data_IF_765243780037
#
_entry.id   IF_765243780037
#
_cell.length_a   1.000
_cell.length_b   1.000
_cell.length_c   1.000
_cell.angle_alpha   90.00
_cell.angle_beta   90.00
_cell.angle_gamma   90.00
#
_symmetry.space_group_name_H-M   'P 1'
#
loop_
_entity.id
_entity.type
_entity.pdbx_description
1 polymer ?
#
# COMPACT_ATOMS: atom_id res chain seq x y z
N UNK A 1 25.65 -4.02 8.54
CA UNK A 1 24.67 -3.25 9.07
C UNK A 1 24.65 -2.86 7.75
N UNK A 2 23.06 -2.35 6.90
CA UNK A 2 23.03 -1.70 6.18
C UNK A 2 22.74 0.03 6.07
N UNK A 3 23.34 0.37 4.92
CA UNK A 3 23.71 1.74 5.09
C UNK A 3 21.85 2.53 4.86
N UNK A 4 20.85 2.02 3.43
CA UNK A 4 19.74 2.66 3.48
C UNK A 4 19.53 1.27 3.45
N UNK A 5 17.97 1.37 4.17
CA UNK A 5 17.17 0.52 4.63
C UNK A 5 15.87 0.56 4.79
N UNK A 6 14.93 -0.13 5.05
CA UNK A 6 13.31 -0.02 5.18
C UNK A 6 13.54 -0.96 6.60
N UNK A 7 13.18 0.10 7.74
CA UNK A 7 12.39 -0.90 9.20
C UNK A 7 11.56 -1.35 8.76
N UNK A 8 10.95 -2.88 9.06
CA UNK A 8 9.64 -3.03 9.04
C UNK A 8 9.15 -3.91 10.26
N UNK A 9 8.36 -3.66 11.14
CA UNK A 9 7.57 -4.11 12.09
C UNK A 9 6.67 -5.22 12.29
N UNK A 10 6.69 -6.51 12.22
CA UNK A 10 6.18 -7.22 11.77
C UNK A 10 4.82 -7.07 13.52
N UNK A 11 5.47 -7.29 14.49
CA UNK A 11 4.44 -6.80 15.55
C UNK A 11 3.24 -5.66 15.49
N UNK A 12 3.82 -4.48 15.14
CA UNK A 12 2.54 -3.98 14.65
C UNK A 12 2.13 -3.72 13.76
N UNK A 13 2.35 -4.40 12.44
CA UNK A 13 1.31 -4.91 11.77
C UNK A 13 0.15 -5.98 12.14
N UNK A 14 0.59 -6.87 12.77
CA UNK A 14 -0.06 -7.88 13.37
C UNK A 14 -1.11 -7.10 14.04
N UNK A 15 -0.86 -5.99 14.84
CA UNK A 15 -1.24 -5.51 16.47
C UNK A 15 -2.54 -4.70 16.06
N UNK A 16 -1.57 -3.68 14.50
CA UNK A 16 -2.98 -2.75 13.72
C UNK A 16 -4.17 -3.79 13.20
N UNK A 17 -3.99 -4.80 12.41
CA UNK A 17 -4.75 -5.68 11.91
C UNK A 17 -5.71 -6.54 13.05
N UNK A 18 -5.13 -6.82 14.26
CA UNK A 18 -6.27 -7.02 15.38
C UNK A 18 -6.75 -6.06 15.85
N UNK A 19 -6.81 -4.57 16.03
CA UNK A 19 -7.45 -3.43 16.59
C UNK A 19 -8.36 -3.39 15.66
N UNK A 20 -8.49 -3.35 14.48
CA UNK A 20 -9.49 -2.97 13.00
C UNK A 20 -10.07 -4.16 13.32
N UNK A 21 -10.15 -5.37 13.53
CA UNK A 21 -10.72 -6.43 13.59
C UNK A 21 -11.58 -6.35 14.90
N UNK A 22 -11.04 -5.36 16.15
CA UNK A 22 -12.11 -5.16 17.69
C UNK A 22 -13.17 -4.45 17.17
N UNK A 23 -13.13 -3.19 15.96
CA UNK A 23 -13.75 -2.43 15.55
C UNK A 23 -14.51 -2.64 14.57
N UNK A 24 -14.14 -3.48 13.80
CA UNK A 24 -14.85 -3.68 12.35
C UNK A 24 -16.19 -4.93 12.75
N UNK A 25 -17.12 -4.53 12.44
CA UNK A 25 -18.38 -5.34 12.11
C UNK A 25 -18.43 -6.51 11.18
N UNK A 26 -17.20 -6.76 10.06
CA UNK A 26 -17.23 -7.64 9.39
C UNK A 26 -16.58 -8.65 9.97
N UNK A 27 -16.58 -10.25 9.63
CA UNK A 27 -15.75 -11.33 10.16
C UNK A 27 -14.62 -11.67 9.67
N UNK A 28 -14.60 -10.97 8.28
CA UNK A 28 -13.42 -11.46 7.59
C UNK A 28 -12.89 -10.11 7.52
N UNK A 29 -10.94 -10.38 6.85
CA UNK A 29 -10.48 -9.54 6.60
C UNK A 29 -9.60 -10.06 5.35
N UNK A 30 -9.44 -9.42 3.95
CA UNK A 30 -8.82 -9.53 3.18
C UNK A 30 -7.53 -8.43 3.05
N UNK A 31 -6.30 -8.92 3.72
CA UNK A 31 -5.16 -7.96 3.73
C UNK A 31 -4.92 -7.64 2.25
N UNK A 32 -4.81 -6.52 1.90
CA UNK A 32 -4.46 -5.97 0.34
C UNK A 32 -2.56 -5.84 0.76
N UNK A 33 -2.07 -6.20 -0.33
CA UNK A 33 -0.62 -6.18 -0.24
C UNK A 33 0.21 -6.14 -1.35
N UNK A 34 -0.83 -5.41 -2.30
CA UNK A 34 -0.40 -4.78 -3.47
C UNK A 34 0.51 -3.77 -3.83
N UNK A 35 1.06 -3.06 -5.01
CA UNK A 35 2.70 -2.81 -4.93
C UNK A 35 3.51 -3.28 -3.98
N UNK A 36 3.90 -4.71 -3.70
CA UNK A 36 4.79 -4.86 -2.78
C UNK A 36 4.81 -4.61 -1.66
N UNK A 37 3.23 -4.83 -1.27
CA UNK A 37 3.01 -4.52 0.36
C UNK A 37 2.95 -3.36 0.45
N UNK A 38 2.72 -2.41 -0.41
CA UNK A 38 3.04 -0.64 -0.15
C UNK A 38 4.29 -0.45 -0.46
N UNK A 39 5.48 -1.12 -0.76
CA UNK A 39 7.02 -1.13 -1.12
C UNK A 39 7.41 -1.34 0.57
N UNK A 40 6.76 -2.42 1.19
CA UNK A 40 7.60 -2.75 2.18
C UNK A 40 7.62 -4.26 2.26
N UNK A 41 7.24 -4.92 1.04
CA UNK A 41 7.37 -6.63 0.79
C UNK A 41 6.88 -7.62 0.83
N UNK A 42 6.02 -7.89 0.16
CA UNK A 42 4.81 -8.30 0.00
C UNK A 42 4.62 -10.25 0.15
N UNK A 43 5.73 -10.69 0.11
CA UNK A 43 6.02 -12.04 0.35
C UNK A 43 6.24 -12.09 1.66
N UNK A 44 6.40 -11.90 2.55
CA UNK A 44 7.75 -11.82 3.86
C UNK A 44 6.09 -11.41 4.74
N UNK A 45 5.83 -10.18 4.20
CA UNK A 45 4.63 -9.83 5.51
C UNK A 45 3.43 -10.95 5.10
N UNK A 46 3.04 -10.73 4.05
CA UNK A 46 2.27 -12.17 3.71
C UNK A 46 1.95 -13.26 4.52
N UNK A 47 3.64 -13.70 4.75
CA UNK A 47 4.00 -15.21 5.39
C UNK A 47 2.94 -15.12 6.82
N UNK A 48 3.69 -13.75 7.46
CA UNK A 48 3.56 -13.11 9.42
C UNK A 48 2.28 -13.26 10.00
N UNK A 49 1.48 -12.97 8.41
CA UNK A 49 0.06 -12.61 8.56
C UNK A 49 -1.32 -13.34 8.09
N UNK A 50 -0.56 -14.56 7.32
CA UNK A 50 -1.58 -15.65 6.69
C UNK A 50 -2.77 -15.92 7.97
N UNK A 51 -2.12 -16.14 9.21
CA UNK A 51 -3.17 -17.14 9.93
C UNK A 51 -3.95 -15.78 10.71
N UNK A 52 -4.14 -14.53 10.12
CA UNK A 52 -4.97 -13.13 11.04
C UNK A 52 -5.62 -13.10 10.08
N UNK A 53 -5.56 -13.38 8.54
CA UNK A 53 -6.57 -12.53 7.43
C UNK A 53 -7.21 -14.13 6.97
N UNK A 54 -8.33 -13.33 6.08
CA UNK A 54 -9.56 -14.60 5.57
C UNK A 54 -8.75 -14.40 4.17
N UNK A 55 -8.24 -13.45 3.53
CA UNK A 55 -7.95 -13.47 1.87
C UNK A 55 -6.48 -12.39 1.73
N UNK A 56 -6.07 -12.33 0.85
CA UNK A 56 -5.10 -11.68 0.07
C UNK A 56 -5.76 -10.93 -0.80
N UNK A 57 -5.28 -9.60 -0.92
CA UNK A 57 -5.54 -8.64 -2.46
C UNK A 57 -4.22 -8.00 -3.05
N UNK A 58 -3.96 -8.29 -4.56
CA UNK A 58 -3.28 -7.55 -5.41
C UNK A 58 -3.55 -6.83 -6.50
N UNK A 59 -2.95 -6.03 -6.87
CA UNK A 59 -3.08 -5.26 -8.23
C UNK A 59 -3.28 -6.28 -9.34
N UNK A 60 -1.93 -7.44 -9.78
CA UNK A 60 -2.32 -7.83 -11.06
C UNK A 60 -1.87 -9.20 -10.71
N UNK A 61 -1.60 -10.37 -11.83
CA UNK A 61 -1.19 -11.41 -11.96
C UNK A 61 0.29 -11.38 -11.22
N UNK A 62 1.22 -11.27 -11.70
CA UNK A 62 2.40 -11.22 -11.12
C UNK A 62 2.44 -11.32 -9.86
N UNK A 63 1.55 -9.98 -9.04
CA UNK A 63 2.09 -10.10 -7.32
C UNK A 63 1.02 -11.31 -7.01
N UNK A 64 0.10 -11.40 -7.36
CA UNK A 64 -0.41 -12.76 -7.11
C UNK A 64 0.19 -14.03 -7.13
N UNK A 65 0.47 -14.01 -8.31
CA UNK A 65 1.77 -15.46 -8.88
C UNK A 65 2.98 -15.18 -7.56
N UNK A 66 3.69 -14.43 -7.19
CA UNK A 66 4.55 -14.41 -6.88
C UNK A 66 3.99 -14.82 -5.38
N UNK A 67 2.67 -14.40 -4.85
CA UNK A 67 2.54 -14.92 -3.45
C UNK A 67 2.35 -16.09 -3.27
N UNK A 68 1.68 -16.63 -4.20
CA UNK A 68 1.28 -18.32 -4.82
C UNK A 68 2.65 -19.07 -4.30
N UNK A 69 3.23 -18.45 -5.26
CA UNK A 69 5.02 -19.62 -5.38
C UNK A 69 5.73 -19.11 -3.74
N UNK A 70 5.48 -18.50 -3.01
CA UNK A 70 5.95 -17.99 -2.19
C UNK A 70 5.41 -18.85 -0.72
N UNK A 71 4.49 -19.86 -1.08
CA UNK A 71 4.04 -20.55 -0.35
C UNK A 71 2.09 -20.14 0.47
N UNK A 72 2.08 -18.89 -0.11
CA UNK A 72 0.67 -18.43 0.67
C UNK A 72 -0.31 -19.47 -0.16
N UNK A 73 -1.39 -19.79 1.08
CA UNK A 73 -2.45 -21.08 0.67
C UNK A 73 -4.03 -20.26 0.78
N UNK A 74 -3.53 -19.34 1.28
CA UNK A 74 -5.27 -18.73 1.71
C UNK A 74 -5.61 -17.80 0.33
N UNK A 75 -7.24 -17.55 0.13
CA UNK A 75 -7.73 -17.08 -1.26
C UNK A 75 -7.20 -15.97 -1.42
N UNK A 76 -6.48 -15.77 -3.09
CA UNK A 76 -5.73 -14.36 -3.45
C UNK A 76 -7.03 -13.80 -4.45
N UNK A 77 -6.96 -12.78 -4.19
CA UNK A 77 -7.76 -11.86 -5.60
C UNK A 77 -7.17 -10.61 -6.27
N UNK A 78 -6.91 -10.61 -7.25
CA UNK A 78 -6.67 -9.46 -7.97
C UNK A 78 -7.89 -8.69 -8.08
N UNK A 79 -7.23 -7.16 -8.02
CA UNK A 79 -8.79 -6.13 -7.85
C UNK A 79 -8.58 -5.29 -9.50
N UNK A 80 -7.48 -5.32 -10.10
CA UNK A 80 -7.19 -5.09 -11.48
C UNK A 80 -7.32 -5.96 -12.52
N UNK A 81 -6.95 -5.20 -13.94
CA UNK A 81 -7.25 -5.86 -14.91
C UNK A 81 -6.24 -7.18 -15.11
N UNK A 82 -6.33 -8.39 -15.48
CA UNK A 82 -6.18 -9.64 -15.99
C UNK A 82 -6.19 -9.43 -17.51
N UNK A 83 -4.93 -10.11 -18.65
CA UNK A 83 -5.58 -10.14 -19.70
C UNK A 83 -6.06 -12.07 -19.97
N UNK A 84 -6.28 -12.08 -20.91
CA UNK A 84 -6.73 -13.82 -21.10
C UNK A 84 -6.01 -14.77 -20.89
N UNK A 85 -4.62 -14.97 -21.31
CA UNK A 85 -3.53 -15.36 -21.23
C UNK A 85 -3.09 -15.40 -19.73
N UNK A 86 -3.10 -14.45 -18.91
CA UNK A 86 -2.84 -14.36 -17.53
C UNK A 86 -4.08 -15.13 -16.89
N UNK A 87 -4.97 -15.41 -17.07
CA UNK A 87 -6.44 -15.70 -16.80
C UNK A 87 -6.40 -17.30 -16.70
N UNK A 88 -5.77 -18.22 -18.03
CA UNK A 88 -5.17 -19.41 -17.73
C UNK A 88 -4.69 -19.59 -17.18
N UNK A 89 -3.48 -18.72 -16.48
CA UNK A 89 -1.98 -19.03 -15.35
C UNK A 89 -3.12 -18.88 -14.24
N UNK A 90 -3.95 -17.86 -13.80
CA UNK A 90 -4.83 -17.81 -12.78
C UNK A 90 -5.52 -19.30 -11.96
N UNK A 91 -6.43 -20.34 -12.97
CA UNK A 91 -6.76 -21.09 -13.03
C UNK A 91 -6.22 -22.00 -12.32
N UNK A 92 -4.21 -22.26 -12.59
CA UNK A 92 -3.50 -23.45 -11.91
C UNK A 92 -3.26 -22.63 -10.62
N UNK A 93 -2.96 -21.74 -10.53
CA UNK A 93 -1.99 -21.29 -9.29
C UNK A 93 -3.56 -21.00 -8.34
N UNK A 94 -4.93 -20.98 -8.35
CA UNK A 94 -5.82 -20.52 -8.02
C UNK A 94 -6.35 -19.82 -7.19
N UNK A 95 -5.93 -18.65 -8.27
CA UNK A 95 -5.73 -17.16 -8.29
C UNK A 95 -7.83 -17.08 -8.59
N UNK A 96 -8.05 -15.95 -8.18
CA UNK A 96 -9.65 -15.80 -8.01
C UNK A 96 -9.29 -13.85 -9.21
N UNK A 97 -10.14 -13.77 -10.08
CA UNK A 97 -10.04 -12.45 -10.58
C UNK A 97 -11.22 -11.64 -10.56
N UNK A 98 -11.35 -10.16 -10.95
CA UNK A 98 -12.52 -9.41 -11.00
C UNK A 98 -13.65 -9.70 -12.99
N UNK A 99 -14.47 -9.67 -12.55
CA UNK A 99 -15.31 -9.65 -14.33
C UNK A 99 -16.38 -8.04 -13.61
N UNK A 100 -16.00 -7.05 -14.70
CA UNK A 100 -16.27 -5.77 -14.60
C UNK A 100 -17.20 -5.53 -16.08
N UNK A 101 -17.03 -7.01 -17.16
CA UNK A 101 -18.09 -6.76 -18.43
C UNK A 101 -17.99 -7.72 -18.78
N UNK A 102 -19.52 -7.77 -19.07
CA UNK A 102 -19.45 -9.20 -20.06
C UNK A 102 -18.91 -9.50 -21.18
N UNK A 103 -18.35 -8.66 -22.12
CA UNK A 103 -18.02 -9.51 -23.35
C UNK A 103 -16.26 -9.51 -23.07
N UNK A 104 -15.75 -8.83 -21.69
CA UNK A 104 -14.52 -9.40 -20.61
C UNK A 104 -14.81 -11.01 -20.86
N UNK A 105 -15.75 -11.27 -19.78
CA UNK A 105 -15.93 -12.51 -19.09
C UNK A 105 -15.72 -13.22 -20.32
N UNK A 106 -16.89 -12.98 -21.66
CA UNK A 106 -16.99 -14.07 -22.65
C UNK A 106 -15.68 -14.46 -23.09
N UNK A 107 -14.89 -13.93 -23.12
CA UNK A 107 -13.37 -13.79 -23.96
C UNK A 107 -12.70 -14.76 -22.88
N UNK A 108 -12.90 -14.75 -21.76
CA UNK A 108 -12.26 -15.14 -20.55
C UNK A 108 -12.75 -16.63 -20.80
N UNK A 109 -14.39 -16.61 -20.32
CA UNK A 109 -14.71 -17.99 -20.77
C UNK A 109 -14.67 -19.05 -21.76
N UNK A 110 -14.37 -18.23 -23.25
CA UNK A 110 -13.93 -19.15 -24.44
C UNK A 110 -12.78 -19.57 -24.15
N UNK A 111 -11.36 -19.04 -23.65
CA UNK A 111 -9.67 -19.28 -23.76
C UNK A 111 -9.47 -19.77 -22.46
N UNK A 112 -9.76 -19.72 -21.33
CA UNK A 112 -9.63 -20.53 -20.23
C UNK A 112 -9.83 -22.17 -20.39
N UNK A 113 -9.04 -22.88 -19.70
CA UNK A 113 -9.21 -24.14 -19.67
C UNK A 113 -9.61 -24.75 -18.18
N UNK A 114 -10.38 -25.39 -17.66
CA UNK A 114 -10.72 -25.16 -16.37
C UNK A 114 -11.49 -24.06 -15.83
N UNK A 115 -11.75 -24.53 -14.60
CA UNK A 115 -12.79 -23.18 -13.73
C UNK A 115 -11.86 -22.20 -13.16
N UNK A 116 -12.51 -21.17 -13.37
CA UNK A 116 -12.12 -20.23 -13.02
C UNK A 116 -12.97 -19.75 -11.75
N UNK A 117 -12.33 -19.28 -10.79
CA UNK A 117 -12.85 -18.14 -9.42
C UNK A 117 -12.84 -16.91 -9.36
N UNK A 118 -14.10 -16.16 -9.77
CA UNK A 118 -14.52 -14.79 -10.25
C UNK A 118 -15.47 -14.12 -9.21
N UNK A 119 -14.93 -12.57 -8.94
CA UNK A 119 -15.20 -11.81 -8.20
C UNK A 119 -15.99 -10.57 -9.02
N UNK A 120 -17.55 -10.57 -9.02
CA UNK A 120 -18.30 -9.48 -9.84
C UNK A 120 -18.34 -8.29 -9.31
N UNK A 121 -17.64 -7.30 -10.22
CA UNK A 121 -16.99 -5.95 -9.83
C UNK A 121 -18.14 -4.99 -10.30
N UNK A 122 -18.49 -4.63 -8.95
CA UNK A 122 -19.82 -3.24 -8.86
C UNK A 122 -19.47 -2.22 -9.05
N UNK A 123 -19.97 -1.07 -10.00
CA UNK A 123 -19.38 0.34 -9.67
C UNK A 123 -21.18 1.27 -9.22
N UNK A 124 -21.01 1.48 -8.19
CA UNK A 124 -22.11 2.01 -7.39
C UNK A 124 -21.40 3.57 -6.97
N UNK A 125 -20.26 4.10 -7.98
CA UNK A 125 -20.14 5.65 -7.74
C UNK A 125 -18.68 5.62 -7.98
N UNK A 126 -17.60 5.30 -7.68
CA UNK A 126 -16.59 5.47 -7.79
C UNK A 126 -15.81 5.66 -9.29
N UNK A 127 -16.80 4.93 -10.64
CA UNK A 127 -16.71 5.24 -11.74
C UNK A 127 -15.23 4.92 -12.57
N UNK A 128 -14.29 3.68 -11.56
CA UNK A 128 -13.05 3.38 -12.31
C UNK A 128 -13.36 2.15 -12.91
N UNK A 129 -14.00 0.88 -12.73
CA UNK A 129 -14.73 -0.43 -13.28
C UNK A 129 -15.68 -0.90 -12.79
N UNK A 130 -16.16 -1.80 -13.49
CA UNK A 130 -17.55 -2.44 -12.51
C UNK A 130 -18.69 -2.50 -13.66
N UNK A 131 -19.78 -2.95 -13.54
CA UNK A 131 -20.61 -2.86 -13.75
C UNK A 131 -21.79 -1.87 -12.98
N UNK A 132 -22.61 -1.17 -13.63
CA UNK A 132 -23.34 -0.68 -13.23
C UNK A 132 -25.13 -1.03 -12.65
N UNK A 133 -25.77 -0.42 -11.65
CA UNK A 133 -26.74 -1.16 -11.25
C UNK A 133 -27.81 -1.73 -12.44
N UNK A 134 -28.13 -0.31 -13.56
CA UNK A 134 -28.87 -0.25 -15.10
C UNK A 134 -28.08 -2.04 -15.86
N UNK A 135 -27.17 -2.24 -15.75
CA UNK A 135 -26.45 -3.25 -16.08
C UNK A 135 -26.41 -4.65 -15.85
N UNK A 136 -28.07 -4.43 -15.04
CA UNK A 136 -27.97 -6.02 -14.16
C UNK A 136 -27.92 -7.33 -15.26
N UNK A 137 -28.94 -6.89 -16.01
CA UNK A 137 -29.59 -7.56 -17.34
C UNK A 137 -28.09 -8.39 -17.78
N UNK A 138 -27.05 -7.19 -18.34
CA UNK A 138 -25.63 -8.33 -18.80
C UNK A 138 -25.28 -8.98 -17.75
N UNK A 139 -25.46 -8.88 -15.86
CA UNK A 139 -24.61 -9.60 -14.98
C UNK A 139 -25.32 -10.99 -14.98
N UNK A 140 -26.24 -10.67 -15.31
CA UNK A 140 -27.19 -12.07 -15.50
C UNK A 140 -27.28 -13.06 -16.55
N UNK A 141 -26.54 -12.97 -17.35
CA UNK A 141 -25.90 -13.63 -18.47
C UNK A 141 -24.45 -14.29 -18.15
N UNK A 142 -23.83 -13.77 -17.57
CA UNK A 142 -22.46 -14.26 -16.43
C UNK A 142 -23.44 -15.88 -16.25
N UNK A 143 -24.28 -16.56 -16.07
CA UNK A 143 -24.86 -17.44 -15.70
C UNK A 143 -24.59 -18.78 -16.82
N UNK A 144 -24.64 -18.09 -17.94
CA UNK A 144 -24.19 -18.97 -19.33
C UNK A 144 -22.77 -18.79 -19.51
N UNK A 145 -21.76 -18.21 -18.76
CA UNK A 145 -20.57 -18.90 -19.14
C UNK A 145 -20.07 -20.08 -17.60
N UNK A 146 -19.94 -21.20 -18.04
CA UNK A 146 -20.31 -22.09 -17.51
C UNK A 146 -18.34 -22.17 -16.62
N UNK A 147 -17.60 -22.19 -17.44
CA UNK A 147 -16.07 -21.65 -16.81
C UNK A 147 -15.87 -21.17 -14.94
N UNK A 148 -17.20 -19.79 -15.38
CA UNK A 148 -16.82 -18.73 -14.40
C UNK A 148 -17.47 -18.98 -13.19
N UNK A 149 -16.71 -19.38 -12.14
CA UNK A 149 -17.38 -19.51 -10.65
C UNK A 149 -17.64 -18.17 -10.46
N UNK A 150 -18.60 -17.79 -9.86
CA UNK A 150 -18.91 -17.00 -9.22
C UNK A 150 -18.64 -17.08 -8.04
N UNK A 151 -17.30 -16.34 -7.08
CA UNK A 151 -17.41 -16.64 -5.60
C UNK A 151 -17.72 -15.26 -4.87
N UNK A 152 -17.94 -14.46 -5.05
CA UNK A 152 -17.82 -13.15 -5.05
C UNK A 152 -18.63 -12.00 -5.84
N UNK A 153 -18.73 -10.80 -4.90
CA UNK A 153 -19.04 -9.38 -5.66
C UNK A 153 -18.70 -8.28 -4.73
N UNK A 154 -18.12 -7.27 -5.30
CA UNK A 154 -17.48 -6.18 -4.89
C UNK A 154 -17.62 -5.24 -5.51
N UNK A 155 -17.68 -3.88 -4.46
CA UNK A 155 -17.38 -2.33 -4.96
C UNK A 155 -16.33 -2.12 -4.17
N UNK A 156 -16.16 -0.24 -4.38
CA UNK A 156 -15.20 -0.01 -3.75
C UNK A 156 -15.59 1.85 -3.42
N UNK A 157 -15.33 2.12 -2.06
CA UNK A 157 -15.98 3.26 -1.50
C UNK A 157 -14.78 4.58 -2.32
N UNK A 158 -15.41 5.92 -2.70
CA UNK A 158 -14.62 7.20 -3.18
C UNK A 158 -14.15 7.99 -2.36
N UNK A 159 -14.97 7.96 -0.96
CA UNK A 159 -14.98 9.33 -0.03
C UNK A 159 -15.41 8.68 1.59
N UNK A 160 -15.00 7.33 1.92
CA UNK A 160 -15.02 6.58 3.34
C UNK A 160 -13.99 7.39 4.32
N UNK A 161 -12.98 7.78 3.43
CA UNK A 161 -12.43 8.91 4.76
C UNK A 161 -12.39 10.17 4.74
N UNK A 162 -13.37 10.64 4.21
CA UNK A 162 -14.02 12.03 3.98
C UNK A 162 -14.61 12.16 5.48
N UNK A 163 -15.15 13.56 5.71
CA UNK A 163 -15.79 13.66 7.17
C UNK A 163 -17.30 13.99 6.35
N UNK A 164 -17.79 14.22 5.46
CA UNK A 164 -18.87 13.83 4.76
C UNK A 164 -19.53 12.69 4.48
N UNK A 165 -20.21 12.14 4.93
CA UNK A 165 -20.63 10.27 4.82
C UNK A 165 -21.77 10.38 3.46
N UNK A 166 -22.55 11.29 3.40
CA UNK A 166 -23.25 11.32 2.56
C UNK A 166 -22.89 10.83 1.11
N UNK A 167 -22.04 10.73 0.30
CA UNK A 167 -21.68 9.71 -0.98
C UNK A 167 -21.20 8.57 -0.49
N UNK A 168 -20.78 8.48 0.87
CA UNK A 168 -20.09 6.73 1.25
C UNK A 168 -21.49 6.16 1.46
N UNK A 169 -22.14 6.87 1.80
CA UNK A 169 -23.96 6.08 2.16
C UNK A 169 -24.59 6.04 1.01
N UNK A 170 -24.77 6.96 -0.20
CA UNK A 170 -25.31 6.56 -0.94
C UNK A 170 -24.68 5.24 -2.29
N UNK A 171 -23.85 5.10 -2.10
CA UNK A 171 -22.31 3.88 -2.41
C UNK A 171 -22.97 3.05 -2.07
N UNK A 172 -23.30 2.73 -0.77
CA UNK A 172 -23.78 1.40 0.43
C UNK A 172 -25.19 0.82 -0.39
N UNK A 173 -25.93 2.00 0.02
CA UNK A 173 -27.13 1.71 -0.57
C UNK A 173 -27.27 1.28 -1.75
N UNK A 174 -26.70 1.79 -3.17
CA UNK A 174 -26.65 1.25 -4.46
C UNK A 174 -26.30 -0.75 -3.89
N UNK A 175 -25.03 -0.13 -3.69
CA UNK A 175 -24.23 -1.89 -3.44
C UNK A 175 -25.28 -3.04 -2.63
N UNK A 176 -25.85 -2.56 -1.74
CA UNK A 176 -27.15 -2.85 -0.82
C UNK A 176 -28.36 -3.46 -1.97
N UNK A 177 -28.78 -3.05 -3.13
CA UNK A 177 -29.73 -2.64 -4.02
C UNK A 177 -28.97 -4.23 -4.66
N UNK A 178 -28.04 -3.67 -5.40
CA UNK A 178 -27.74 -4.85 -6.19
C UNK A 178 -27.67 -6.03 -5.88
N UNK A 179 -26.48 -6.20 -4.12
CA UNK A 179 -26.34 -7.22 -3.60
C UNK A 179 -27.85 -7.85 -3.65
N UNK A 180 -28.95 -7.41 -3.35
CA UNK A 180 -30.33 -8.34 -2.79
C UNK A 180 -30.78 -8.83 -4.27
N UNK A 181 -30.39 -8.14 -5.18
CA UNK A 181 -30.67 -8.56 -6.72
C UNK A 181 -29.98 -10.05 -6.98
N UNK A 182 -28.67 -9.63 -6.77
CA UNK A 182 -27.63 -11.18 -6.81
C UNK A 182 -27.36 -12.75 -5.94
N UNK A 183 -28.06 -11.81 -4.95
CA UNK A 183 -28.69 -13.14 -3.96
C UNK A 183 -29.64 -14.12 -4.58
N UNK A 184 -30.98 -13.32 -4.82
CA UNK A 184 -31.58 -14.11 -5.99
C UNK A 184 -31.71 -14.87 -6.98
N UNK A 185 -30.45 -14.43 -7.77
CA UNK A 185 -29.39 -14.65 -9.14
C UNK A 185 -28.64 -15.98 -8.85
N UNK A 186 -27.83 -15.50 -7.52
CA UNK A 186 -26.79 -16.33 -8.18
C UNK A 186 -26.42 -17.03 -6.34
N UNK A 187 -25.76 -18.05 -6.55
CA UNK A 187 -25.18 -18.66 -5.28
C UNK A 187 -23.87 -17.58 -4.76
N UNK A 188 -23.58 -16.66 -4.04
CA UNK A 188 -22.85 -15.46 -3.98
C UNK A 188 -22.21 -15.94 -2.70
N UNK A 189 -21.02 -16.31 -2.46
CA UNK A 189 -20.63 -16.76 -1.21
C UNK A 189 -19.94 -15.56 -0.25
N UNK A 190 -19.46 -14.26 -0.94
CA UNK A 190 -18.78 -13.02 -0.63
C UNK A 190 -18.98 -11.74 -0.76
N UNK A 191 -19.77 -11.00 -0.34
CA UNK A 191 -20.09 -9.74 -0.73
C UNK A 191 -19.06 -8.73 0.03
N UNK A 192 -18.08 -7.27 -0.52
CA UNK A 192 -17.42 -7.04 0.14
C UNK A 192 -17.03 -5.58 -0.68
N UNK A 193 -17.07 -4.04 -0.03
CA UNK A 193 -17.06 -3.11 -0.17
C UNK A 193 -16.18 -2.21 0.46
N UNK A 194 -16.04 -2.60 1.88
CA UNK A 194 -15.09 -1.55 2.69
C UNK A 194 -13.84 -1.69 2.38
N UNK A 195 -13.03 -0.41 2.51
CA UNK A 195 -11.69 -0.45 2.88
C UNK A 195 -11.41 0.33 3.40
N UNK A 196 -10.18 0.55 3.92
CA UNK A 196 -9.59 0.44 5.59
C UNK A 196 -10.35 2.02 6.40
N UNK A 197 -10.80 2.69 5.33
CA UNK A 197 -11.67 4.24 6.02
C UNK A 197 -12.71 3.30 6.42
N UNK A 198 -13.67 2.99 5.47
CA UNK A 198 -14.68 2.05 5.65
C UNK A 198 -14.62 1.20 6.67
N UNK A 199 -13.72 0.32 6.95
CA UNK A 199 -13.42 -0.42 8.28
C UNK A 199 -13.43 0.18 9.57
N UNK A 200 -12.68 0.92 9.73
CA UNK A 200 -12.67 2.27 10.96
C UNK A 200 -13.46 2.98 11.01
N UNK A 201 -14.10 3.77 9.97
CA UNK A 201 -14.80 5.15 10.45
C UNK A 201 -16.87 4.70 10.23
N UNK A 202 -16.86 3.32 9.41
CA UNK A 202 -18.43 2.88 9.12
C UNK A 202 -19.16 2.09 9.73
N UNK A 203 -20.38 2.21 9.98
CA UNK A 203 -20.91 1.14 10.52
C UNK A 203 -21.57 0.22 9.46
N UNK A 204 -21.27 0.01 8.15
CA UNK A 204 -22.01 -0.79 7.47
C UNK A 204 -21.33 -2.00 6.97
N UNK A 205 -22.00 -2.74 7.07
CA UNK A 205 -21.80 -4.49 6.65
C UNK A 205 -21.35 -5.00 5.48
N UNK A 206 -20.72 -5.68 5.63
CA UNK A 206 -20.54 -6.72 4.95
C UNK A 206 -19.94 -7.97 4.90
N UNK A 207 -19.48 -8.83 4.08
CA UNK A 207 -18.45 -9.98 4.41
C UNK A 207 -17.42 -10.00 4.91
N UNK A 208 -16.93 -9.24 4.51
CA UNK A 208 -15.62 -8.74 4.20
C UNK A 208 -14.59 -7.59 4.13
N UNK A 209 -13.77 -7.08 4.68
CA UNK A 209 -12.82 -6.04 5.04
C UNK A 209 -11.73 -6.07 4.32
N UNK A 210 -11.52 -5.06 3.08
CA UNK A 210 -10.10 -5.12 2.48
C UNK A 210 -9.34 -3.85 3.33
N UNK A 211 -8.61 -4.28 4.02
CA UNK A 211 -7.44 -3.58 5.05
C UNK A 211 -6.12 -3.58 4.00
N UNK A 212 -5.85 -2.21 3.61
CA UNK A 212 -4.72 -1.80 3.11
C UNK A 212 -3.87 -1.01 3.79
N UNK A 213 -3.55 0.21 3.47
CA UNK A 213 -2.97 0.96 3.97
C UNK A 213 -2.65 0.86 5.95
N UNK A 214 -4.42 0.69 6.24
CA UNK A 214 -3.96 1.00 7.83
C UNK A 214 -3.88 0.22 8.23
N UNK A 215 -3.21 -1.10 7.80
CA UNK A 215 -2.68 -2.55 8.26
C UNK A 215 -1.05 -1.93 8.54
N UNK A 216 -0.77 -1.01 7.72
CA UNK A 216 1.18 -0.58 7.72
C UNK A 216 0.92 0.41 8.65
N UNK A 217 -0.10 1.00 9.40
CA UNK A 217 -0.36 2.15 10.70
C UNK A 217 -0.19 2.82 9.99
N UNK A 218 -0.85 3.30 9.07
CA UNK A 218 -1.39 4.62 7.96
C UNK A 218 -2.38 4.81 7.70
N UNK A 219 -3.28 6.24 8.78
CA UNK A 219 -4.87 6.49 8.54
C UNK A 219 -4.55 7.09 7.44
N UNK A 220 -5.60 6.34 6.56
CA UNK A 220 -6.21 6.84 4.92
C UNK A 220 -6.07 8.33 5.15
N UNK A 221 -6.95 9.50 5.74
CA UNK A 221 -6.61 10.55 5.89
C UNK A 221 -6.30 11.26 7.17
N UNK A 222 -5.70 12.37 6.77
CA UNK A 222 -5.55 13.72 8.25
C UNK A 222 -6.99 13.46 8.81
N UNK A 223 -8.01 13.66 8.82
CA UNK A 223 -9.23 13.71 9.36
C UNK A 223 -9.17 12.62 10.32
N UNK A 224 -9.22 11.51 9.74
CA UNK A 224 -9.06 10.18 10.66
C UNK A 224 -7.88 10.24 11.81
N UNK A 225 -6.85 10.81 10.65
CA UNK A 225 -5.79 10.64 11.99
C UNK A 225 -6.02 11.46 13.33
N UNK A 226 -6.94 12.70 12.94
CA UNK A 226 -7.42 13.36 14.39
C UNK A 226 -8.47 13.35 15.19
N UNK A 227 -9.46 12.27 14.12
CA UNK A 227 -10.36 11.47 15.08
C UNK A 227 -9.61 10.54 16.30
N UNK A 228 -8.79 9.77 16.10
CA UNK A 228 -8.13 8.62 17.16
C UNK A 228 -9.28 7.43 17.05
N UNK A 229 -10.09 7.36 16.60
CA UNK A 229 -11.49 6.26 16.86
C UNK A 229 -10.52 4.72 17.18
N UNK A 230 -9.45 4.80 16.41
CA UNK A 230 -8.60 3.54 16.74
C UNK A 230 -7.01 4.01 16.94
N UNK A 231 -5.98 3.23 17.29
CA UNK A 231 -5.12 3.45 17.51
C UNK A 231 -4.17 2.54 16.40
N UNK A 232 -3.59 2.75 15.23
CA UNK A 232 -2.53 2.33 14.67
C UNK A 232 -1.12 2.57 14.56
N UNK A 233 -0.42 2.23 15.01
CA UNK A 233 0.99 2.07 14.97
C UNK A 233 2.33 2.00 13.82
N UNK A 234 2.38 3.21 12.89
CA UNK A 234 3.37 3.38 11.56
C UNK A 234 4.45 1.92 11.85
N UNK A 235 4.60 1.38 10.74
CA UNK A 235 4.66 -0.34 11.16
C UNK A 235 6.30 -0.18 10.29
N UNK A 236 7.12 0.90 9.75
CA UNK A 236 8.09 0.78 8.97
C UNK A 236 8.66 2.00 9.08
N UNK A 237 10.02 2.53 8.48
CA UNK A 237 10.31 3.46 9.18
C UNK A 237 11.76 3.55 7.99
N UNK A 238 11.74 4.55 7.12
CA UNK A 238 13.04 4.75 6.32
C UNK A 238 14.19 5.25 7.00
N UNK A 239 15.82 4.48 6.90
CA UNK A 239 16.40 4.62 7.66
C UNK A 239 17.89 4.71 6.65
N UNK A 240 18.70 5.61 6.95
CA UNK A 240 19.90 5.53 6.50
C UNK A 240 21.14 6.35 7.83
N UNK A 241 22.12 6.29 6.87
CA UNK A 241 23.33 7.03 7.47
C UNK A 241 24.05 8.54 7.44
N UNK A 242 24.71 9.01 8.41
CA UNK A 242 25.57 9.93 7.81
C UNK A 242 27.18 9.48 6.52
N UNK A 243 26.97 10.16 5.59
CA UNK A 243 28.46 9.55 5.31
C UNK A 243 29.32 10.87 5.17
N UNK A 244 29.03 11.76 5.05
CA UNK A 244 30.09 13.02 5.22
C UNK A 244 29.61 13.93 6.01
N UNK A 245 30.48 14.65 6.82
CA UNK A 245 29.88 16.18 7.08
C UNK A 245 31.43 17.07 7.02
N UNK A 246 30.75 18.09 6.87
CA UNK A 246 31.70 19.07 6.44
C UNK A 246 31.13 20.95 7.02
N UNK A 247 31.85 21.76 7.08
CA UNK A 247 31.40 22.86 7.44
C UNK A 247 31.65 23.93 5.72
N UNK A 248 30.88 24.53 5.75
CA UNK A 248 30.59 25.76 4.80
C UNK A 248 30.95 27.17 4.97
N UNK A 249 31.37 27.94 4.43
CA UNK A 249 31.24 29.53 4.59
C UNK A 249 30.06 30.45 3.93
N UNK A 250 29.50 31.30 4.60
CA UNK A 250 28.75 32.05 4.29
C UNK A 250 28.90 32.51 2.62
N UNK A 251 27.85 32.82 1.34
CA UNK A 251 28.32 32.66 0.53
C UNK A 251 27.91 31.40 -0.28
N UNK A 252 28.67 30.32 -0.11
CA UNK A 252 28.95 28.81 -0.77
C UNK A 252 27.51 28.32 -0.59
N UNK A 253 27.39 27.79 -2.05
CA UNK A 253 25.85 27.34 -2.52
C UNK A 253 26.15 25.77 -2.25
N UNK A 254 25.04 25.21 -2.05
CA UNK A 254 24.75 23.38 -2.04
C UNK A 254 24.32 22.77 -3.26
N UNK A 255 24.27 21.90 -3.78
CA UNK A 255 23.80 21.10 -4.38
C UNK A 255 23.81 21.57 -5.85
N UNK A 256 22.76 20.62 -6.83
CA UNK A 256 22.83 21.27 -8.24
C UNK A 256 21.81 22.67 -8.28
N UNK A 257 22.43 23.37 -9.44
CA UNK A 257 21.87 24.75 -9.91
C UNK A 257 21.58 25.67 -8.49
N UNK A 258 22.83 25.98 -7.56
CA UNK A 258 22.63 26.76 -6.54
C UNK A 258 21.76 27.32 -5.66
N UNK A 259 20.40 26.20 -5.62
CA UNK A 259 19.33 26.67 -4.89
C UNK A 259 19.47 27.21 -3.36
N UNK A 260 20.36 26.57 -3.02
CA UNK A 260 20.56 26.92 -1.78
C UNK A 260 21.69 27.51 -1.45
N UNK A 261 22.17 28.51 -0.36
CA UNK A 261 23.29 29.78 -0.61
C UNK A 261 23.19 29.99 0.87
N UNK A 262 24.18 29.52 1.72
CA UNK A 262 24.70 29.53 2.95
C UNK A 262 24.68 30.95 3.56
N UNK A 263 23.77 31.73 4.27
CA UNK A 263 23.48 32.27 4.81
C UNK A 263 24.72 32.83 5.80
N UNK A 264 25.15 32.20 6.77
CA UNK A 264 26.68 32.25 7.88
C UNK A 264 27.20 30.84 7.45
N UNK A 265 28.31 31.05 8.33
CA UNK A 265 29.46 29.66 8.54
C UNK A 265 28.55 28.56 9.03
N UNK A 266 27.98 27.31 8.62
CA UNK A 266 26.98 26.32 8.73
C UNK A 266 27.76 24.95 8.39
N UNK A 267 26.99 24.07 9.63
CA UNK A 267 27.84 22.60 9.37
C UNK A 267 26.49 21.94 8.57
N UNK A 268 27.12 20.98 7.67
CA UNK A 268 26.47 20.66 6.38
C UNK A 268 26.46 18.70 6.28
N UNK A 269 25.57 17.88 6.60
CA UNK A 269 25.54 16.06 6.49
C UNK A 269 25.29 15.82 4.99
N UNK A 270 25.64 14.80 4.89
CA UNK A 270 25.55 13.84 3.32
C UNK A 270 24.87 12.54 3.46
N UNK A 271 23.51 12.34 3.00
CA UNK A 271 23.15 11.32 3.62
C UNK A 271 23.18 10.79 2.01
N UNK A 272 23.70 9.64 2.00
CA UNK A 272 23.28 8.78 0.48
C UNK A 272 22.06 7.96 0.32
N UNK A 273 21.03 8.90 0.52
CA UNK A 273 19.62 8.57 -0.49
C UNK A 273 19.20 9.92 -1.00
N UNK A 274 18.77 9.20 -2.38
CA UNK A 274 18.08 10.39 -3.18
C UNK A 274 16.83 9.67 -4.09
N UNK A 275 16.61 10.39 -5.04
CA UNK A 275 15.59 10.54 -5.82
C UNK A 275 15.65 8.76 -6.34
N UNK A 276 16.48 8.39 -6.79
CA UNK A 276 16.39 6.88 -6.99
C UNK A 276 16.12 5.80 -5.68
N UNK A 277 16.05 6.39 -5.02
CA UNK A 277 15.90 5.53 -3.82
C UNK A 277 14.49 5.50 -3.30
N UNK A 278 13.55 6.37 -4.36
CA UNK A 278 12.31 6.90 -3.54
C UNK A 278 12.31 8.24 -2.81
N UNK A 279 13.16 8.79 -1.86
CA UNK A 279 13.13 10.26 -2.01
C UNK A 279 13.16 11.19 -3.10
N UNK A 280 11.81 11.95 -3.18
CA UNK A 280 11.61 12.54 -3.90
C UNK A 280 12.11 13.67 -4.03
N UNK A 281 12.53 14.53 -5.47
CA UNK A 281 13.42 15.53 -5.86
C UNK A 281 12.14 16.49 -5.13
N UNK A 282 11.26 16.58 -5.32
CA UNK A 282 10.27 17.81 -4.88
C UNK A 282 11.12 18.20 -2.80
N UNK A 283 11.45 17.22 -2.17
CA UNK A 283 12.15 17.93 -1.04
C UNK A 283 13.09 18.52 -1.20
N UNK A 284 13.44 19.12 -2.47
CA UNK A 284 14.69 19.93 -2.05
C UNK A 284 14.20 21.28 -1.52
N UNK A 285 15.09 21.91 -0.62
CA UNK A 285 14.66 22.47 0.23
C UNK A 285 14.02 22.73 1.63
N UNK A 286 12.52 21.51 1.09
CA UNK A 286 11.98 21.83 2.17
C UNK A 286 11.71 20.87 3.08
N UNK A 287 12.46 19.42 2.58
CA UNK A 287 12.05 18.35 3.22
C UNK A 287 13.00 18.23 4.80
N UNK A 288 12.39 17.44 5.33
CA UNK A 288 13.13 17.07 6.91
C UNK A 288 13.61 15.60 6.76
N UNK A 289 14.36 15.97 8.00
CA UNK A 289 14.42 14.12 8.25
C UNK A 289 15.33 14.30 9.68
N UNK A 290 15.30 13.59 10.56
CA UNK A 290 15.44 13.26 11.79
C UNK A 290 17.00 12.37 12.31
N UNK A 291 17.93 13.09 12.71
CA UNK A 291 19.14 12.79 13.15
C UNK A 291 19.46 12.94 14.66
N UNK A 292 19.48 11.84 15.15
CA UNK A 292 20.26 12.49 16.45
C UNK A 292 18.44 12.69 17.91
N UNK A 293 17.73 12.56 17.15
CA UNK A 293 15.87 13.12 17.99
C UNK A 293 16.02 14.09 17.31
N UNK A 294 16.47 14.98 16.39
CA UNK A 294 16.32 16.56 15.83
C UNK A 294 16.21 16.55 14.58
N UNK A 295 15.72 17.42 14.36
CA UNK A 295 14.89 17.66 12.79
C UNK A 295 16.26 18.70 12.33
N UNK A 296 16.80 17.75 10.98
CA UNK A 296 17.36 18.22 10.03
C UNK A 296 17.00 19.14 8.77
N UNK A 297 16.80 19.98 8.21
CA UNK A 297 16.67 20.20 7.20
C UNK A 297 17.46 20.34 6.12
N UNK A 298 16.65 19.77 4.44
CA UNK A 298 16.89 19.79 3.19
C UNK A 298 17.63 20.99 2.98
N UNK A 299 19.13 20.95 2.44
CA UNK A 299 19.59 21.78 1.94
C UNK A 299 19.82 21.62 0.25
N UNK A 300 19.78 22.90 -0.76
CA UNK A 300 19.57 22.64 -1.93
C UNK A 300 18.99 21.52 -2.53
N UNK A 301 19.17 20.98 -4.16
CA UNK A 301 18.46 19.80 -4.32
C UNK A 301 18.48 18.36 -3.89
N UNK A 302 17.47 17.83 -3.82
CA UNK A 302 18.19 16.08 -3.60
C UNK A 302 18.64 15.73 -5.11
N UNK A 303 19.50 14.99 -4.95
CA UNK A 303 20.05 14.20 -5.98
C UNK A 303 19.87 13.16 -6.44
N UNK A 304 20.21 12.39 -7.22
CA UNK A 304 20.01 10.98 -7.28
C UNK A 304 20.04 9.91 -6.34
N UNK A 305 21.66 10.07 -5.55
CA UNK A 305 22.08 8.76 -4.81
C UNK A 305 22.30 9.96 -3.38
N UNK A 306 21.99 10.79 -3.18
CA UNK A 306 22.28 11.89 -2.07
C UNK A 306 21.61 12.98 -1.69
N UNK A 307 21.51 13.82 -0.31
CA UNK A 307 20.79 14.47 -0.21
C UNK A 307 21.73 15.25 1.03
N UNK A 308 21.79 16.33 1.32
CA UNK A 308 22.36 17.30 1.79
C UNK A 308 21.23 17.86 2.69
N UNK A 309 21.67 18.03 4.22
CA UNK A 309 21.30 18.44 5.36
C UNK A 309 21.56 19.64 6.32
N UNK A 310 21.52 20.45 6.33
CA UNK A 310 21.63 21.45 8.08
C UNK A 310 21.66 20.95 9.07
N UNK A 311 23.13 20.53 9.42
CA UNK A 311 22.85 20.05 11.03
C UNK A 311 24.08 21.05 11.73
N UNK A 312 23.59 22.27 11.76
CA UNK A 312 24.75 23.30 12.50
C UNK A 312 24.35 23.08 13.71
N UNK A 313 23.19 22.69 13.96
CA UNK A 313 22.34 23.15 15.86
C UNK A 313 22.52 21.23 16.13
N UNK A 314 23.40 20.02 15.59
CA UNK A 314 23.22 18.76 15.93
C UNK A 314 24.69 18.63 15.79
N UNK A 315 24.42 17.77 17.40
CA UNK A 315 25.79 16.91 17.26
C UNK A 315 25.97 16.14 16.05
N UNK A 316 26.30 16.00 14.81
CA UNK A 316 26.04 14.73 13.91
C UNK A 316 27.65 13.99 13.51
N UNK A 317 27.69 13.10 13.59
CA UNK A 317 29.24 12.45 13.10
C UNK A 317 28.65 11.35 12.00
N UNK A 318 29.87 11.22 10.94
CA UNK A 318 29.65 9.86 10.22
C UNK A 318 28.88 8.59 10.96
N UNK A 319 28.30 7.87 9.87
CA UNK A 319 27.17 6.87 10.68
C UNK A 319 26.35 7.02 11.77
N UNK A 320 25.60 8.08 12.06
CA UNK A 320 24.87 8.88 13.05
C UNK A 320 23.51 8.38 11.82
N UNK A 321 22.95 7.81 12.59
CA UNK A 321 21.44 7.09 11.95
C UNK A 321 20.77 8.35 11.64
N UNK A 322 20.22 8.07 10.35
CA UNK A 322 18.80 8.90 9.83
C UNK A 322 17.84 8.51 8.93
N UNK A 323 16.95 9.74 10.04
CA UNK A 323 15.42 8.96 10.22
C UNK A 323 14.71 9.69 8.83
N UNK A 324 14.59 9.55 7.57
CA UNK A 324 13.62 9.90 6.25
C UNK A 324 12.03 9.59 6.78
N UNK A 325 11.27 10.90 6.97
CA UNK A 325 9.82 10.83 6.83
C UNK A 325 9.72 11.13 8.30
N UNK A 326 10.06 11.99 9.16
CA UNK A 326 10.22 11.93 10.52
C UNK A 326 8.56 11.88 10.87
N UNK A 327 7.56 12.71 10.00
CA UNK A 327 5.73 12.34 9.96
C UNK A 327 5.63 12.17 8.80
N UNK A 328 5.49 11.16 8.41
CA UNK A 328 5.04 11.04 6.81
C UNK A 328 3.46 11.45 6.30
N UNK A 329 2.81 12.24 6.99
CA UNK A 329 1.77 12.95 6.36
C UNK A 329 2.25 14.62 6.20
N UNK A 330 2.70 15.31 7.20
CA UNK A 330 3.60 16.36 7.32
C UNK A 330 4.77 16.51 5.64
N UNK A 331 5.53 15.90 5.71
CA UNK A 331 6.28 15.43 4.34
C UNK A 331 5.57 15.13 3.23
N UNK A 332 4.43 14.29 3.28
CA UNK A 332 3.56 13.76 1.97
C UNK A 332 2.80 15.48 1.85
N UNK A 333 2.01 16.24 2.63
CA UNK A 333 1.53 17.39 2.87
C UNK A 333 2.66 18.60 1.96
N UNK A 334 3.98 18.47 2.24
CA UNK A 334 4.56 19.92 1.82
C UNK A 334 5.26 19.35 0.39
N UNK A 335 4.81 18.30 -0.29
CA UNK A 335 5.13 18.03 -1.77
C UNK A 335 4.10 18.03 -2.56
N UNK A 336 2.74 18.19 -1.78
CA UNK A 336 1.30 17.97 -2.27
C UNK A 336 0.86 16.55 -2.99
N UNK A 337 0.94 15.45 -1.64
CA UNK A 337 1.10 14.36 -2.31
C UNK A 337 0.23 13.88 -1.28
N UNK A 338 0.43 11.97 -1.09
CA UNK A 338 -0.34 11.64 0.09
C UNK A 338 0.23 10.24 0.49
N UNK A 339 0.37 9.79 2.25
CA UNK A 339 1.57 8.67 2.27
C UNK A 339 1.69 7.74 1.68
N UNK A 340 0.37 7.46 0.80
CA UNK A 340 0.29 6.26 0.01
C UNK A 340 1.47 6.32 -1.22
N UNK A 341 1.73 7.34 -2.38
CA UNK A 341 2.60 7.30 -2.69
C UNK A 341 3.95 7.53 -2.49
N UNK A 342 4.28 8.05 -1.07
CA UNK A 342 5.31 7.83 -0.43
C UNK A 342 6.40 6.51 -0.13
N UNK A 343 5.09 5.99 0.42
CA UNK A 343 5.21 4.56 0.84
C UNK A 343 5.46 3.56 -0.51
N UNK A 344 4.54 3.57 -1.85
CA UNK A 344 4.98 2.79 -2.56
C UNK A 344 6.11 3.56 -3.84
N UNK A 345 6.56 4.53 -3.96
CA UNK A 345 7.67 4.75 -4.28
C UNK A 345 9.48 4.45 -4.05
N UNK A 346 9.18 3.52 -2.76
CA UNK A 346 10.59 3.57 -2.06
C UNK A 346 10.59 1.94 -3.04
N UNK A 347 12.10 2.34 -3.59
CA UNK A 347 12.93 1.83 -4.41
C UNK A 347 12.97 -0.02 -4.50
N UNK A 348 13.13 -0.48 -5.03
CA UNK A 348 13.40 -2.26 -4.61
C UNK A 348 14.68 -2.50 -4.20
N UNK A 349 15.61 -1.25 -4.69
CA UNK A 349 17.04 -1.41 -4.41
C UNK A 349 17.83 -1.29 -2.53
N UNK A 350 15.96 -0.65 -2.23
CA UNK A 350 16.62 -0.82 -0.67
C UNK A 350 16.22 -1.89 -0.10
N UNK A 351 17.23 -2.33 0.64
CA UNK A 351 16.91 -3.49 1.91
C UNK A 351 15.85 -3.59 2.70
N UNK A 352 15.09 -4.36 2.81
CA UNK A 352 13.83 -4.32 4.04
C UNK A 352 14.39 -5.50 5.14
N UNK A 353 14.81 -4.84 6.25
CA UNK A 353 15.01 -5.09 7.36
C UNK A 353 13.15 -5.90 8.19
N UNK A 354 13.00 -7.01 8.54
CA UNK A 354 11.51 -7.55 9.05
C UNK A 354 12.29 -7.46 10.75
N UNK A 355 11.67 -6.85 11.93
CA UNK A 355 12.07 -7.09 12.75
C UNK A 355 10.39 -7.48 13.34
N UNK A 356 10.36 -8.58 14.63
CA UNK A 356 9.59 -9.40 15.31
C UNK A 356 10.06 -9.74 16.71
N UNK A 357 9.29 -9.19 17.57
CA UNK A 357 9.59 -9.29 19.07
C UNK A 357 10.96 -9.00 19.38
N UNK A 358 11.62 -7.94 18.40
CA UNK A 358 12.90 -7.05 19.05
C UNK A 358 13.89 -7.07 18.46
N UNK A 359 13.94 -8.35 17.87
CA UNK A 359 14.62 -9.43 16.90
C UNK A 359 14.71 -9.13 14.91
N UNK A 360 15.47 -8.94 14.31
CA UNK A 360 15.51 -9.04 12.77
C UNK A 360 15.41 -10.27 12.65
N UNK A 361 14.04 -11.17 11.74
CA UNK A 361 13.53 -12.44 11.53
C UNK A 361 13.92 -12.89 9.99
N UNK A 362 14.16 -11.37 9.37
CA UNK A 362 14.35 -11.57 8.13
C UNK A 362 15.11 -10.14 7.28
N UNK A 363 15.74 -10.87 6.01
CA UNK A 363 16.12 -9.60 5.36
C UNK A 363 15.81 -9.63 4.19
N UNK A 364 15.55 -8.98 3.44
CA UNK A 364 14.96 -8.96 1.84
C UNK A 364 16.21 -7.72 1.15
N UNK A 365 17.17 -8.40 0.36
CA UNK A 365 18.04 -7.51 -0.38
C UNK A 365 18.17 -8.07 -1.93
N UNK A 366 17.01 -7.62 -2.59
CA UNK A 366 17.24 -8.25 -3.84
C UNK A 366 17.96 -7.88 -4.78
N UNK A 367 18.89 -6.65 -4.19
CA UNK A 367 19.95 -6.89 -5.71
C UNK A 367 21.20 -7.87 -4.82
N UNK A 368 21.03 -7.95 -3.77
CA UNK A 368 22.02 -9.22 -3.12
C UNK A 368 21.55 -10.56 -4.13
N UNK A 369 20.89 -10.75 -3.81
CA UNK A 369 20.06 -12.31 -4.57
C UNK A 369 20.24 -12.26 -5.94
N UNK A 370 20.67 -11.20 -6.87
CA UNK A 370 20.62 -11.35 -8.14
C UNK A 370 22.33 -11.65 -8.12
N UNK A 371 23.33 -11.70 -7.41
CA UNK A 371 24.48 -11.64 -7.66
C UNK A 371 24.78 -13.46 -6.89
N UNK A 372 24.33 -13.97 -6.24
CA UNK A 372 24.39 -15.13 -5.45
C UNK A 372 23.86 -16.42 -5.86
N UNK A 373 23.50 -16.15 -7.10
CA UNK A 373 22.31 -17.08 -8.26
C UNK A 373 23.81 -17.14 -9.57
#
# INVERSE_FOLDING_TARGET
>A
MFTNYIEVDIDKIQRNIENIKKISKNKNICAVVKANAYGLGATVIAKYIENQVSYFAVANYLEAKNLRVSGITKPIIILGFVSVEEANECVDYDIEIPIYDLSYAERINKSIVGDLKVHIALDTGHSRLGFREFEFDRIIKLKQLEKLKIKGAFSHFSTADEEDKTFTQEQYEKFERIRKKLDDQFNIEIFHIANSAASIYHDLISDMDRIGIAMYGIYPSDYLRERKDIRLEQAFSLKSRVSFVKEINEGDSVSYGRTFKAKSRMKIATIPIGYADGYFRAFSNIGEVLINSKIAKVCGRVCMDQTMVDVSDIDCKIEDEVILYPDIYEEANKIGTIPYELMTSLDMRLTRVYVKDGSIVHIDNYLGELYEN
#
